data_IF_709016276440
#
_entry.id   IF_709016276440
#
_cell.length_a   1.000
_cell.length_b   1.000
_cell.length_c   1.000
_cell.angle_alpha   90.00
_cell.angle_beta   90.00
_cell.angle_gamma   90.00
#
_symmetry.space_group_name_H-M   'P 1'
#
loop_
_entity.id
_entity.type
_entity.pdbx_description
1 polymer ?
#
# COMPACT_ATOMS: atom_id res chain seq x y z
N UNK A 1 -5.49 -26.22 -7.83
CA UNK A 1 -5.06 -25.34 -6.76
C UNK A 1 -4.44 -25.39 -5.67
N UNK A 2 -4.22 -26.96 -5.29
CA UNK A 2 -3.76 -27.39 -4.20
C UNK A 2 -2.28 -27.24 -4.04
N UNK A 3 -1.99 -28.23 -5.43
CA UNK A 3 -0.70 -27.98 -5.76
C UNK A 3 0.11 -27.05 -5.94
N UNK A 4 -0.33 -25.68 -6.26
CA UNK A 4 0.26 -24.71 -6.39
C UNK A 4 0.30 -23.80 -5.36
N UNK A 5 -0.42 -23.95 -4.08
CA UNK A 5 0.15 -23.04 -3.46
C UNK A 5 0.64 -24.06 -2.04
N UNK A 6 1.12 -25.14 -2.04
CA UNK A 6 2.12 -26.12 -1.76
C UNK A 6 3.91 -26.12 -2.26
N UNK A 7 3.47 -25.97 -3.65
CA UNK A 7 4.64 -25.22 -3.81
C UNK A 7 5.34 -23.93 -3.80
N UNK A 8 4.72 -23.25 -3.44
CA UNK A 8 4.89 -21.88 -3.21
C UNK A 8 5.08 -21.78 -1.81
N UNK A 9 4.72 -22.26 -0.67
CA UNK A 9 4.83 -21.99 0.29
C UNK A 9 5.96 -23.13 0.46
N UNK A 10 6.20 -23.84 -0.61
CA UNK A 10 7.76 -24.85 -0.33
C UNK A 10 8.63 -23.76 -0.95
N UNK A 11 8.93 -23.25 -2.10
CA UNK A 11 9.22 -22.64 -1.88
C UNK A 11 9.89 -21.26 -1.44
N UNK A 12 8.93 -20.25 -0.31
CA UNK A 12 9.18 -19.55 0.45
C UNK A 12 9.96 -20.33 1.15
N UNK A 13 9.55 -21.17 1.83
CA UNK A 13 10.46 -22.15 3.35
C UNK A 13 12.37 -22.30 2.85
N UNK A 14 12.10 -22.62 1.53
CA UNK A 14 13.14 -23.03 1.07
C UNK A 14 13.96 -21.88 0.84
N UNK A 15 13.61 -20.64 0.26
CA UNK A 15 14.22 -18.96 0.07
C UNK A 15 14.61 -18.72 1.64
N UNK A 16 13.74 -18.67 2.21
CA UNK A 16 14.02 -18.42 3.90
C UNK A 16 15.37 -19.20 4.46
N UNK A 17 15.05 -20.22 4.41
CA UNK A 17 16.13 -21.40 4.36
C UNK A 17 17.72 -20.76 3.82
N UNK A 18 17.72 -20.56 2.77
CA UNK A 18 18.64 -20.15 2.09
C UNK A 18 19.05 -19.14 2.62
N UNK A 19 18.10 -18.23 2.91
CA UNK A 19 18.81 -16.92 2.88
C UNK A 19 19.46 -16.81 4.92
N UNK A 20 18.78 -17.23 5.78
CA UNK A 20 19.37 -18.26 7.37
C UNK A 20 20.72 -18.59 6.93
N UNK A 21 20.67 -19.37 6.30
CA UNK A 21 22.00 -20.16 5.91
C UNK A 21 23.22 -19.25 5.62
N UNK A 22 23.20 -18.45 4.71
CA UNK A 22 23.39 -17.45 3.79
C UNK A 22 23.99 -16.66 5.04
N UNK A 23 23.10 -15.99 5.25
CA UNK A 23 23.16 -14.68 6.53
C UNK A 23 23.77 -15.15 7.93
N UNK A 24 23.95 -16.84 8.10
CA UNK A 24 24.52 -17.47 9.46
C UNK A 24 23.09 -16.54 10.56
N UNK A 25 22.08 -16.19 10.10
CA UNK A 25 20.70 -15.70 11.29
C UNK A 25 19.57 -17.10 11.30
N UNK A 26 19.33 -17.47 12.70
CA UNK A 26 18.29 -18.13 12.87
C UNK A 26 17.35 -17.81 12.52
N UNK A 27 16.21 -18.86 11.72
CA UNK A 27 15.04 -18.31 11.00
C UNK A 27 14.11 -17.69 12.07
N UNK A 28 13.74 -17.81 13.10
CA UNK A 28 12.93 -17.01 13.72
C UNK A 28 13.20 -15.65 13.51
N UNK A 29 14.67 -14.71 13.25
CA UNK A 29 14.84 -13.47 12.76
C UNK A 29 14.99 -12.94 11.65
N UNK A 30 14.22 -14.03 10.80
CA UNK A 30 13.73 -13.77 9.54
C UNK A 30 12.47 -13.79 9.52
N UNK A 31 11.24 -13.88 10.07
CA UNK A 31 9.68 -13.14 10.59
C UNK A 31 9.27 -12.48 9.44
N UNK A 32 10.48 -10.91 9.32
CA UNK A 32 10.18 -9.78 8.72
C UNK A 32 9.86 -10.00 7.24
N UNK A 33 10.87 -10.78 6.72
CA UNK A 33 10.52 -11.54 5.47
C UNK A 33 8.79 -12.20 5.18
N UNK A 34 9.06 -12.52 5.68
CA UNK A 34 7.45 -13.56 5.64
C UNK A 34 5.97 -12.72 6.31
N UNK A 35 6.39 -11.60 7.05
CA UNK A 35 5.41 -10.65 7.31
C UNK A 35 5.43 -9.50 5.51
N UNK A 36 6.18 -9.38 5.10
CA UNK A 36 5.99 -8.31 4.37
C UNK A 36 5.47 -9.18 2.88
N UNK A 37 5.88 -10.64 2.46
CA UNK A 37 4.88 -11.24 1.60
C UNK A 37 3.69 -11.18 1.59
N UNK A 38 3.45 -12.15 3.04
CA UNK A 38 1.87 -11.25 3.14
C UNK A 38 1.10 -10.73 2.97
N UNK A 39 1.87 -9.35 3.44
CA UNK A 39 1.33 -8.11 3.06
C UNK A 39 1.27 -7.46 1.42
N UNK A 40 2.31 -7.50 1.01
CA UNK A 40 2.50 -8.05 -0.39
C UNK A 40 1.17 -8.45 -0.66
N UNK A 41 0.70 -9.77 -0.76
CA UNK A 41 -0.69 -10.33 -1.35
C UNK A 41 -1.59 -9.64 -1.00
N UNK A 42 -1.75 -9.63 0.36
CA UNK A 42 -3.26 -8.39 1.08
C UNK A 42 -3.77 -7.53 0.01
N UNK A 43 -2.39 -6.49 -0.06
CA UNK A 43 -2.44 -5.16 -0.92
C UNK A 43 -3.41 -5.76 -2.41
N UNK A 44 -2.47 -6.23 -2.57
CA UNK A 44 -2.98 -6.77 -4.08
C UNK A 44 -4.43 -7.29 -4.35
N UNK A 45 -4.78 -8.00 -3.34
CA UNK A 45 -6.15 -8.29 -3.01
C UNK A 45 -7.21 -7.09 -3.05
N UNK A 46 -6.64 -5.92 -2.12
CA UNK A 46 -7.28 -4.90 -1.83
C UNK A 46 -7.74 -3.91 -3.04
N UNK A 47 -6.48 -4.31 -3.91
CA UNK A 47 -6.30 -3.36 -5.00
C UNK A 47 -7.26 -3.91 -5.81
N UNK A 48 -7.16 -5.39 -6.11
CA UNK A 48 -8.45 -5.82 -6.83
C UNK A 48 -9.80 -5.23 -7.16
N UNK A 49 -10.24 -5.21 -5.65
CA UNK A 49 -11.43 -4.70 -4.77
C UNK A 49 -11.72 -3.50 -5.25
N UNK A 50 -10.46 -1.98 -4.90
CA UNK A 50 -10.79 -1.27 -5.42
C UNK A 50 -10.82 -0.47 -6.68
N UNK A 51 -10.56 -1.48 -7.19
CA UNK A 51 -10.50 -0.85 -9.05
C UNK A 51 -12.29 -1.38 -9.34
N UNK A 52 -12.51 -2.84 -9.21
CA UNK A 52 -13.97 -2.88 -8.95
C UNK A 52 -14.71 -1.77 -8.62
N UNK A 53 -14.88 -1.53 -7.56
CA UNK A 53 -14.96 -0.04 -6.60
C UNK A 53 -14.68 1.31 -7.04
N UNK A 54 -14.03 1.43 -7.91
CA UNK A 54 -13.64 2.68 -8.85
C UNK A 54 -14.34 2.58 -10.23
N UNK A 55 -14.37 1.50 -10.92
CA UNK A 55 -15.57 1.05 -11.88
C UNK A 55 -17.15 1.30 -11.50
N UNK A 56 -17.18 1.31 -10.56
CA UNK A 56 -18.76 1.48 -10.03
C UNK A 56 -19.13 2.93 -9.53
N UNK A 57 -18.07 3.68 -9.32
CA UNK A 57 -17.93 5.46 -8.78
C UNK A 57 -18.86 5.98 -10.12
N UNK A 58 -19.87 6.86 -9.47
CA UNK A 58 -20.61 7.78 -10.33
C UNK A 58 -19.49 9.37 -10.61
N UNK A 59 -19.11 9.36 -12.24
CA UNK A 59 -18.23 10.17 -12.66
C UNK A 59 -19.07 11.58 -12.03
N UNK A 60 -19.99 12.15 -11.80
CA UNK A 60 -20.63 13.39 -11.37
C UNK A 60 -19.67 13.59 -10.25
N UNK A 61 -19.09 13.15 -9.45
CA UNK A 61 -18.76 13.18 -8.23
C UNK A 61 -17.06 13.72 -8.48
N UNK A 62 -16.67 14.61 -8.92
CA UNK A 62 -15.46 15.05 -9.35
C UNK A 62 -14.16 14.26 -8.28
N UNK A 63 -14.85 15.03 -7.05
CA UNK A 63 -13.39 15.49 -6.53
C UNK A 63 -13.45 13.78 -5.08
N UNK A 64 -14.21 13.05 -5.47
CA UNK A 64 -14.54 11.86 -4.64
C UNK A 64 -13.46 10.93 -5.43
N UNK A 65 -13.93 10.78 -7.31
CA UNK A 65 -13.09 10.14 -7.64
C UNK A 65 -11.40 10.61 -7.75
N UNK A 66 -10.96 11.86 -7.72
CA UNK A 66 -9.73 12.43 -7.99
C UNK A 66 -9.22 11.86 -6.11
N UNK A 67 -9.96 11.81 -5.18
CA UNK A 67 -8.98 11.26 -3.81
C UNK A 67 -9.08 9.97 -3.74
N UNK A 68 -10.07 9.40 -4.11
CA UNK A 68 -10.02 7.95 -4.67
C UNK A 68 -8.70 7.48 -5.05
N UNK A 69 -8.50 7.86 -6.67
CA UNK A 69 -7.41 7.78 -7.18
C UNK A 69 -5.87 8.70 -6.74
N UNK A 70 -6.46 9.66 -5.93
CA UNK A 70 -4.37 9.96 -5.12
C UNK A 70 -4.41 8.47 -3.92
N UNK A 71 -5.44 8.40 -3.31
CA UNK A 71 -5.34 7.21 -2.08
C UNK A 71 -4.78 5.46 -3.03
N UNK A 72 -5.62 5.54 -3.93
CA UNK A 72 -4.89 4.07 -4.68
C UNK A 72 -3.34 4.53 -5.45
N UNK A 73 -3.30 5.21 -6.21
CA UNK A 73 -1.75 5.96 -6.38
C UNK A 73 -0.93 6.04 -5.25
N UNK A 74 -1.15 6.23 -4.24
CA UNK A 74 -0.30 6.40 -3.13
C UNK A 74 -0.08 4.71 -2.51
N UNK A 75 -1.14 4.13 -2.42
CA UNK A 75 -0.73 2.51 -1.64
C UNK A 75 -0.23 2.26 -3.43
N UNK A 76 -0.60 2.18 -4.18
CA UNK A 76 0.22 1.03 -5.48
C UNK A 76 1.87 1.52 -5.49
N UNK A 77 2.03 2.40 -5.19
CA UNK A 77 3.21 3.14 -5.08
C UNK A 77 3.89 2.72 -4.24
N UNK A 78 3.54 2.66 -2.73
CA UNK A 78 4.03 2.13 -1.91
C UNK A 78 4.20 0.66 -1.96
N UNK A 79 3.76 -0.20 -2.50
CA UNK A 79 3.14 -1.78 -2.39
C UNK A 79 3.94 -2.38 -3.30
N UNK A 80 4.78 -1.38 -4.68
CA UNK A 80 5.35 -2.06 -5.86
C UNK A 80 7.50 -1.43 -4.97
N UNK A 81 7.24 -0.57 -4.31
CA UNK A 81 8.45 -0.40 -3.64
C UNK A 81 8.60 -1.45 -2.65
N UNK A 82 7.82 -1.45 -2.10
CA UNK A 82 7.67 -2.76 -0.63
C UNK A 82 8.04 -4.04 -1.56
N UNK A 83 7.46 -4.28 -3.13
CA UNK A 83 7.48 -5.74 -3.41
C UNK A 83 9.01 -5.86 -4.42
N UNK A 84 9.74 -4.99 -4.65
CA UNK A 84 10.74 -4.47 -5.43
C UNK A 84 12.12 -4.91 -4.18
N UNK A 85 11.65 -4.23 -2.92
CA UNK A 85 13.08 -4.33 -1.85
C UNK A 85 12.55 -5.71 -1.57
N UNK A 86 11.80 -7.02 -1.36
CA UNK A 86 11.38 -7.79 -0.90
C UNK A 86 12.01 -9.26 -1.90
N UNK A 87 11.52 -8.85 -3.27
CA UNK A 87 12.00 -9.90 -4.30
C UNK A 87 13.42 -9.57 -5.19
N UNK A 88 13.37 -8.42 -5.37
CA UNK A 88 15.10 -7.75 -6.25
C UNK A 88 16.37 -7.37 -5.26
N UNK A 89 15.89 -6.73 -4.10
CA UNK A 89 16.84 -6.31 -3.54
C UNK A 89 17.21 -7.25 -2.37
N UNK A 90 16.66 -8.52 -2.00
CA UNK A 90 16.69 -9.49 -1.54
C UNK A 90 17.60 -10.52 -2.21
N UNK A 91 17.70 -10.80 -3.67
CA UNK A 91 18.30 -11.48 -3.62
C UNK A 91 19.84 -11.36 -4.02
N UNK A 92 20.33 -10.24 -3.45
CA UNK A 92 21.79 -9.47 -3.19
C UNK A 92 22.30 -10.44 -1.70
N UNK A 93 21.37 -11.02 -0.44
CA UNK A 93 21.73 -11.34 0.54
C UNK A 93 21.37 -13.21 0.35
N UNK A 94 20.86 -13.13 -0.82
CA UNK A 94 20.18 -14.85 -1.06
C UNK A 94 21.83 -15.50 -1.98
N UNK A 95 22.30 -14.81 -2.86
CA UNK A 95 23.36 -15.30 -3.46
C UNK A 95 24.60 -14.48 -3.19
N UNK A 96 24.99 -14.14 -1.81
CA UNK A 96 26.15 -13.45 -1.29
C UNK A 96 27.05 -14.98 -0.74
N UNK A 97 27.90 -14.82 -0.44
CA UNK A 97 29.37 -15.79 -0.70
C UNK A 97 29.07 -16.05 0.85
N UNK A 98 28.96 -14.79 1.81
CA UNK A 98 28.63 -14.89 2.96
C UNK A 98 27.92 -13.86 3.41
N UNK A 99 27.93 -13.96 4.89
CA UNK A 99 27.14 -12.84 5.83
C UNK A 99 27.51 -11.50 5.35
N UNK A 100 26.23 -10.56 4.90
CA UNK A 100 26.75 -9.23 4.65
C UNK A 100 26.64 -8.27 6.21
N UNK A 101 27.20 -7.50 5.92
CA UNK A 101 27.54 -6.60 6.98
C UNK A 101 25.69 -5.52 7.09
N UNK A 102 25.83 -5.19 5.95
CA UNK A 102 24.24 -4.81 5.46
C UNK A 102 23.04 -5.55 5.51
N UNK A 103 22.89 -6.56 6.00
CA UNK A 103 21.72 -7.27 6.26
C UNK A 103 21.10 -7.12 6.91
N UNK A 104 21.69 -6.01 8.39
CA UNK A 104 20.84 -5.89 9.33
C UNK A 104 19.86 -4.54 8.70
N UNK A 105 20.52 -3.84 7.38
CA UNK A 105 19.77 -2.75 7.06
C UNK A 105 18.88 -2.65 6.42
N UNK A 106 19.04 -3.84 6.06
CA UNK A 106 17.95 -4.62 4.88
C UNK A 106 16.84 -4.82 5.83
N UNK A 107 17.03 -5.66 7.12
CA UNK A 107 16.04 -6.11 7.78
C UNK A 107 15.39 -5.32 8.46
N UNK A 108 15.82 -3.28 8.58
CA UNK A 108 15.42 -2.82 9.21
C UNK A 108 14.69 -1.76 7.82
N UNK A 109 15.08 -2.03 7.04
CA UNK A 109 14.39 -1.22 5.29
C UNK A 109 12.80 -1.80 4.85
N UNK A 110 13.51 -3.38 4.83
CA UNK A 110 11.93 -4.17 4.76
C UNK A 110 10.64 -4.14 5.49
N UNK A 111 11.19 -4.18 6.96
CA UNK A 111 10.34 -3.87 7.94
C UNK A 111 9.43 -2.67 8.20
N UNK A 112 10.52 -1.76 7.38
CA UNK A 112 9.73 -0.13 7.37
C UNK A 112 9.11 -0.29 6.53
N UNK A 113 9.06 -0.60 4.99
CA UNK A 113 8.46 -0.74 4.11
C UNK A 113 7.27 -1.23 4.15
N UNK A 114 6.93 -2.19 4.82
CA UNK A 114 6.01 -3.38 5.48
C UNK A 114 4.87 -2.64 6.35
N UNK A 115 5.77 -1.57 7.07
CA UNK A 115 4.32 -1.04 8.05
C UNK A 115 3.88 0.58 7.20
N UNK A 116 5.12 0.80 6.40
CA UNK A 116 4.31 2.31 5.77
C UNK A 116 3.34 1.37 4.46
N UNK A 117 3.73 0.61 3.66
CA UNK A 117 2.93 0.21 2.84
C UNK A 117 1.16 0.07 3.60
N UNK A 118 1.11 -0.80 5.02
CA UNK A 118 0.25 -1.41 5.16
C UNK A 118 -0.65 -0.36 6.01
N UNK A 119 0.29 1.14 6.08
CA UNK A 119 -1.00 2.08 6.48
C UNK A 119 -1.52 2.85 5.72
N UNK A 120 -0.35 2.92 4.65
CA UNK A 120 -1.17 3.64 2.91
C UNK A 120 -2.58 2.93 2.80
N UNK A 121 -2.25 1.70 2.55
CA UNK A 121 -3.66 0.55 2.51
C UNK A 121 -4.80 0.55 3.84
N UNK A 122 -4.50 0.69 4.80
CA UNK A 122 -5.83 0.77 6.30
C UNK A 122 -6.01 2.42 5.99
N UNK A 123 -5.62 3.41 5.46
CA UNK A 123 -5.80 4.73 5.13
C UNK A 123 -7.31 4.78 3.80
N UNK A 124 -6.18 3.62 2.89
CA UNK A 124 -6.96 3.56 1.70
C UNK A 124 -8.74 2.68 2.13
N UNK A 125 -8.44 1.85 2.59
CA UNK A 125 -10.04 1.01 3.24
C UNK A 125 -10.65 1.89 4.23
N UNK A 126 -10.08 2.44 5.09
CA UNK A 126 -10.57 3.42 6.28
C UNK A 126 -11.72 4.34 4.82
N UNK A 127 -10.78 5.04 4.20
CA UNK A 127 -11.40 5.96 3.23
C UNK A 127 -12.61 5.43 2.45
N UNK A 128 -12.62 4.41 2.03
CA UNK A 128 -13.67 3.63 1.11
C UNK A 128 -15.00 3.05 2.53
N UNK A 129 -14.23 2.49 3.37
CA UNK A 129 -15.95 2.32 4.26
C UNK A 129 -16.72 3.14 5.01
N UNK A 130 -15.88 4.95 4.67
CA UNK A 130 -17.06 6.14 5.02
C UNK A 130 -17.05 7.11 4.11
N UNK A 131 -16.99 5.94 3.08
CA UNK A 131 -17.50 6.46 1.52
C UNK A 131 -17.11 7.65 0.88
N UNK A 132 -15.86 8.47 1.39
CA UNK A 132 -14.84 9.39 1.32
C UNK A 132 -15.56 10.68 1.88
N UNK A 133 -16.15 10.41 3.17
CA UNK A 133 -16.75 11.46 3.73
C UNK A 133 -15.63 12.81 3.78
N UNK A 134 -14.49 12.53 4.07
CA UNK A 134 -13.30 13.79 4.03
C UNK A 134 -13.37 14.75 2.91
N UNK A 135 -14.15 14.43 1.93
CA UNK A 135 -14.25 15.25 0.22
C UNK A 135 -15.34 16.27 0.75
N UNK A 136 -16.59 15.37 1.54
CA UNK A 136 -17.53 16.38 2.00
C UNK A 136 -17.73 17.33 2.59
N UNK A 137 -17.35 17.31 3.81
CA UNK A 137 -16.27 18.15 5.13
C UNK A 137 -15.42 19.43 4.17
N UNK A 138 -13.92 19.18 3.52
CA UNK A 138 -14.20 19.80 2.60
C UNK A 138 -14.82 20.91 2.00
N UNK A 139 -15.60 20.43 1.29
CA UNK A 139 -17.00 21.27 0.30
C UNK A 139 -17.45 22.22 1.02
N UNK A 140 -17.99 21.20 1.84
CA UNK A 140 -18.92 22.35 2.82
C UNK A 140 -18.03 23.46 3.81
N UNK A 141 -16.61 23.01 4.35
CA UNK A 141 -16.38 24.13 4.80
C UNK A 141 -15.64 25.24 3.60
N UNK A 142 -15.38 25.00 2.92
CA UNK A 142 -15.05 26.34 1.74
C UNK A 142 -16.72 27.00 1.18
N UNK A 143 -17.42 26.54 1.00
CA UNK A 143 -19.18 27.03 1.04
C UNK A 143 -19.42 27.71 2.08
N UNK A 144 -18.86 27.59 3.36
CA UNK A 144 -19.50 28.03 4.70
C UNK A 144 -18.30 29.70 4.45
N UNK A 145 -17.23 29.39 3.57
CA UNK A 145 -15.90 30.62 4.24
C UNK A 145 -16.08 31.26 2.77
N UNK A 146 -16.95 31.39 1.83
CA UNK A 146 -17.08 32.37 0.74
C UNK A 146 -17.49 33.33 0.98
N UNK A 147 -16.92 34.55 0.90
CA UNK A 147 -17.26 36.09 1.12
C UNK A 147 -19.13 36.52 0.07
N UNK A 148 -20.25 36.15 0.69
CA UNK A 148 -21.28 36.57 0.01
C UNK A 148 -20.87 38.17 -0.86
N UNK A 149 -20.95 37.62 -2.07
CA UNK A 149 -21.16 38.88 -2.93
C UNK A 149 -22.49 39.64 -2.79
N UNK A 150 -21.92 41.02 -2.95
CA UNK A 150 -22.95 42.15 -2.70
C UNK A 150 -23.90 41.74 -3.85
N UNK A 151 -25.12 41.79 -3.52
CA UNK A 151 -26.40 41.53 -4.49
C UNK A 151 -26.20 42.68 -4.96
N UNK A 152 -26.08 42.40 -6.80
CA UNK A 152 -26.79 43.50 -7.68
C UNK A 152 -28.43 43.92 -7.21
N UNK A 153 -28.43 45.22 -7.17
CA UNK A 153 -29.95 45.30 -6.81
C UNK A 153 -30.05 45.98 -8.24
N UNK A 154 -30.90 45.48 -9.02
CA UNK A 154 -31.81 45.58 -10.28
C UNK A 154 -32.77 46.98 -10.03
N UNK A 155 -32.54 47.74 -10.20
CA UNK A 155 -33.61 49.00 -10.33
C UNK A 155 -34.30 49.22 -11.69
N UNK A 156 -35.33 48.94 -11.54
CA UNK A 156 -35.83 48.98 -12.68
C UNK A 156 -36.63 50.04 -12.60
N UNK A 157 -36.83 51.10 -13.49
CA UNK A 157 -37.28 52.23 -14.04
C UNK A 157 -38.70 52.28 -14.16
#
# INVERSE_FOLDING_TARGET
MQTALADLEWLRKARIRKLANVQAEPVALLQFVVEAWIQIVECRLILKWTYAYGYYMPQDKSEKVRFFEYLQGQAETALERLHHCAEKEMEKYLNASKPSEDFRDFRVKLANLTDVTRNYFENLVRALENNLAEVEECVNYEKRNLPRSPGVSTLTT
#
